data_IF_555106273155
#
_entry.id   IF_555106273155
#
_cell.length_a   1.000
_cell.length_b   1.000
_cell.length_c   1.000
_cell.angle_alpha   90.00
_cell.angle_beta   90.00
_cell.angle_gamma   90.00
#
_symmetry.space_group_name_H-M   'P 1'
#
loop_
_entity.id
_entity.type
_entity.pdbx_description
1 polymer ?
#
# COMPACT_ATOMS: atom_id res chain seq x y z
N UNK A 1 6.77 14.85 14.21
CA UNK A 1 6.46 13.21 13.78
C UNK A 1 5.65 12.84 14.97
N UNK A 2 4.67 11.80 14.39
CA UNK A 2 4.07 11.16 15.65
C UNK A 2 4.49 10.01 16.03
N UNK A 3 4.59 9.68 17.34
CA UNK A 3 5.14 8.38 17.75
C UNK A 3 4.11 7.75 18.03
N UNK A 4 4.05 6.33 17.57
CA UNK A 4 3.27 4.78 17.08
C UNK A 4 3.78 3.84 18.47
N UNK A 5 5.00 3.93 18.47
CA UNK A 5 5.66 2.64 19.75
C UNK A 5 7.09 3.16 19.65
N UNK A 6 7.23 2.51 21.13
CA UNK A 6 8.11 2.76 22.01
C UNK A 6 8.76 2.03 22.56
N UNK A 7 10.39 1.51 22.79
CA UNK A 7 10.61 0.65 24.07
C UNK A 7 11.42 1.90 25.34
N UNK A 8 11.40 2.05 26.45
CA UNK A 8 12.17 2.71 27.44
C UNK A 8 11.91 2.13 28.45
N UNK A 9 13.33 2.04 29.28
CA UNK A 9 13.70 1.55 30.49
C UNK A 9 12.52 0.00 30.44
N UNK A 10 12.89 -0.92 29.95
CA UNK A 10 12.08 -2.11 30.20
C UNK A 10 10.31 -2.27 29.72
N UNK A 11 10.07 -0.86 29.36
CA UNK A 11 8.66 -0.44 29.07
C UNK A 11 8.04 -0.06 27.49
N UNK A 12 6.91 -1.03 26.77
CA UNK A 12 6.56 -0.84 25.65
C UNK A 12 5.76 0.18 25.89
N UNK A 13 6.00 1.15 25.33
CA UNK A 13 5.28 2.45 25.03
C UNK A 13 4.47 2.41 24.37
N UNK A 14 2.99 2.49 23.84
CA UNK A 14 2.19 2.48 22.39
C UNK A 14 1.41 3.61 22.97
N UNK A 15 1.45 4.57 21.02
CA UNK A 15 0.99 6.02 21.14
C UNK A 15 -0.38 5.72 20.89
N UNK A 16 -1.53 6.52 21.48
CA UNK A 16 -2.80 6.54 21.09
C UNK A 16 -2.78 7.02 19.52
N UNK A 17 -3.15 6.71 19.13
CA UNK A 17 -3.44 6.30 17.95
C UNK A 17 -4.27 5.27 17.02
N UNK A 18 -4.83 5.40 15.84
CA UNK A 18 -5.61 4.16 15.73
C UNK A 18 -4.91 2.89 14.96
N UNK A 19 -3.54 2.84 15.38
CA UNK A 19 -3.03 1.89 15.00
C UNK A 19 -2.53 1.13 16.74
N UNK A 20 -3.13 1.90 17.54
CA UNK A 20 -2.57 0.97 19.25
C UNK A 20 -3.56 -0.19 19.32
N UNK A 21 -4.03 -0.56 18.65
CA UNK A 21 -4.65 -1.88 18.89
C UNK A 21 -3.89 -3.09 18.31
N UNK A 22 -2.99 -2.77 16.84
CA UNK A 22 -3.25 -3.29 15.93
C UNK A 22 -0.84 -3.47 15.34
N UNK A 23 -0.46 -2.19 16.63
CA UNK A 23 0.99 -1.98 16.21
C UNK A 23 1.75 -2.76 17.51
N UNK A 24 2.94 -3.32 17.09
CA UNK A 24 3.54 -4.24 17.91
C UNK A 24 5.04 -4.31 17.39
N UNK A 25 6.21 -5.07 18.28
CA UNK A 25 7.41 -5.42 17.85
C UNK A 25 7.15 -6.93 17.69
N UNK A 26 7.91 -7.34 16.31
CA UNK A 26 7.88 -8.84 16.09
C UNK A 26 8.24 -9.70 17.20
N UNK A 27 9.40 -9.58 17.79
CA UNK A 27 9.94 -10.51 18.55
C UNK A 27 10.52 -9.39 19.48
N UNK A 28 10.52 -9.90 20.56
CA UNK A 28 11.17 -9.76 21.54
C UNK A 28 12.18 -8.64 21.68
N UNK A 29 12.51 -7.25 22.69
CA UNK A 29 13.47 -6.29 22.58
C UNK A 29 14.22 -6.46 23.12
N UNK A 30 14.79 -7.90 23.86
CA UNK A 30 15.50 -8.26 24.13
C UNK A 30 16.65 -8.94 22.84
N UNK A 31 15.69 -9.08 22.10
CA UNK A 31 16.95 -9.29 20.58
C UNK A 31 17.28 -8.01 20.03
N UNK A 32 18.76 -8.41 19.14
CA UNK A 32 18.95 -7.50 17.99
C UNK A 32 17.58 -6.77 17.14
N UNK A 33 17.01 -7.94 16.79
CA UNK A 33 15.65 -6.92 16.07
C UNK A 33 14.66 -6.68 16.07
N UNK A 34 14.54 -5.24 15.97
CA UNK A 34 13.60 -4.41 16.34
C UNK A 34 12.51 -4.22 15.51
N UNK A 35 12.14 -5.66 14.60
CA UNK A 35 10.85 -5.23 13.58
C UNK A 35 9.54 -5.05 14.19
N UNK A 36 8.66 -4.48 13.89
CA UNK A 36 7.86 -3.20 13.62
C UNK A 36 6.50 -4.62 13.20
N UNK A 37 5.60 -5.20 13.76
CA UNK A 37 4.69 -5.22 13.01
C UNK A 37 2.72 -4.51 13.16
N UNK A 38 2.38 -4.08 12.03
CA UNK A 38 1.55 -3.59 11.94
C UNK A 38 0.56 -4.75 11.68
N UNK A 39 -0.76 -5.05 12.04
CA UNK A 39 -1.32 -6.46 12.00
C UNK A 39 -2.68 -5.22 11.39
N UNK A 40 -3.37 -6.62 10.14
CA UNK A 40 -4.37 -6.18 9.36
C UNK A 40 -4.12 -4.55 8.98
N UNK A 41 -3.59 -3.90 8.28
CA UNK A 41 -2.93 -3.22 7.55
C UNK A 41 -4.16 -2.42 6.48
N UNK A 42 -4.52 -1.13 6.82
CA UNK A 42 -5.36 -0.71 6.09
C UNK A 42 -4.23 0.75 5.07
N UNK A 43 -5.43 0.87 4.01
CA UNK A 43 -5.22 2.05 3.28
C UNK A 43 -4.63 3.33 3.84
N UNK A 44 -4.69 3.65 5.02
CA UNK A 44 -3.97 5.34 5.40
C UNK A 44 -2.89 4.78 6.06
N UNK A 45 -2.84 3.43 6.42
CA UNK A 45 -1.34 3.34 7.49
C UNK A 45 -0.27 3.62 6.57
N UNK A 46 -0.28 3.82 5.01
CA UNK A 46 0.82 3.86 4.16
C UNK A 46 1.49 5.40 4.84
N UNK A 47 2.03 5.35 4.50
CA UNK A 47 3.56 6.62 4.42
C UNK A 47 4.84 5.94 4.90
N UNK A 48 5.80 6.95 5.57
CA UNK A 48 6.93 7.55 5.75
C UNK A 48 7.23 6.75 7.36
N UNK A 49 7.48 6.12 7.71
CA UNK A 49 7.66 5.18 8.80
C UNK A 49 9.40 6.19 9.17
N UNK A 50 9.75 5.99 10.55
CA UNK A 50 10.89 6.42 11.09
C UNK A 50 11.19 5.80 12.80
N UNK A 51 12.67 5.38 12.30
CA UNK A 51 12.88 4.22 13.57
C UNK A 51 13.90 5.10 13.82
N UNK A 52 13.72 5.16 15.37
CA UNK A 52 15.42 5.83 16.13
C UNK A 52 15.67 5.14 16.92
N UNK A 53 17.08 4.87 17.09
CA UNK A 53 17.79 3.63 18.22
C UNK A 53 18.50 5.10 18.97
N UNK A 54 18.60 4.79 20.38
CA UNK A 54 19.20 5.75 21.54
C UNK A 54 19.97 4.70 21.92
N UNK A 55 21.42 4.83 22.22
CA UNK A 55 22.03 4.04 23.23
C UNK A 55 22.40 4.35 24.39
N UNK A 56 22.15 4.81 25.48
CA UNK A 56 22.58 5.42 26.25
C UNK A 56 24.06 4.67 27.34
N UNK A 57 24.85 4.82 26.82
CA UNK A 57 26.61 4.91 27.26
C UNK A 57 27.32 5.31 26.09
N UNK A 58 27.50 5.98 25.16
CA UNK A 58 28.31 6.04 23.86
C UNK A 58 27.77 7.53 23.49
N UNK A 59 28.83 8.84 23.73
CA UNK A 59 28.81 9.66 23.44
C UNK A 59 29.20 9.80 22.09
N UNK A 60 29.80 8.76 21.59
CA UNK A 60 30.38 8.21 20.09
C UNK A 60 29.59 7.87 19.11
N UNK A 61 28.44 7.38 19.22
CA UNK A 61 26.81 7.36 18.23
C UNK A 61 26.03 8.34 18.62
N UNK A 62 26.77 9.66 18.60
CA UNK A 62 26.18 10.91 17.81
C UNK A 62 26.13 10.68 16.35
N UNK A 63 26.56 9.58 15.47
CA UNK A 63 26.61 9.34 14.04
C UNK A 63 25.25 9.21 13.62
N UNK A 64 24.92 9.91 12.29
CA UNK A 64 23.68 9.55 11.61
C UNK A 64 22.97 8.97 11.26
N UNK A 65 23.51 7.19 12.16
CA UNK A 65 23.25 6.49 11.28
C UNK A 65 21.93 5.19 12.51
N UNK A 66 21.54 6.31 13.41
CA UNK A 66 20.50 5.85 14.68
C UNK A 66 19.12 5.96 13.68
N UNK A 67 18.97 6.69 12.86
CA UNK A 67 17.64 6.58 12.20
C UNK A 67 17.76 5.79 10.91
N UNK A 68 16.48 4.99 11.07
CA UNK A 68 16.11 4.22 9.60
C UNK A 68 15.11 4.94 8.81
N UNK A 69 14.57 5.34 7.66
CA UNK A 69 13.24 5.44 7.18
C UNK A 69 12.80 4.11 6.25
N UNK A 70 12.03 4.33 6.20
CA UNK A 70 10.58 3.04 5.47
C UNK A 70 9.69 3.80 4.92
N UNK A 71 9.69 3.46 3.52
CA UNK A 71 8.01 4.01 3.03
C UNK A 71 7.18 2.60 2.82
N UNK A 72 6.26 2.46 3.77
CA UNK A 72 4.74 1.68 3.65
C UNK A 72 4.02 2.08 2.57
N UNK A 73 3.75 1.28 1.69
CA UNK A 73 2.46 1.57 0.70
C UNK A 73 1.90 0.28 1.22
N UNK A 74 0.80 0.59 1.32
CA UNK A 74 -0.30 -0.93 1.19
C UNK A 74 -1.24 -0.44 0.62
N UNK A 75 -0.94 -1.67 -0.47
CA UNK A 75 -1.96 -2.30 -1.77
C UNK A 75 -3.89 -2.30 -1.01
N UNK A 76 -4.34 -2.14 -2.10
CA UNK A 76 -5.86 -2.40 -2.22
C UNK A 76 -6.11 -3.16 -3.35
N UNK A 77 -6.85 -4.46 -3.25
CA UNK A 77 -6.98 -4.93 -4.69
C UNK A 77 -8.31 -3.96 -4.90
N UNK A 78 -8.19 -4.49 -6.84
CA UNK A 78 -9.82 -3.42 -7.09
C UNK A 78 -10.71 -4.41 -6.77
N UNK A 79 -11.22 -3.28 -6.82
CA UNK A 79 -13.02 -3.96 -6.77
C UNK A 79 -13.68 -4.49 -7.77
N UNK A 80 -14.78 -4.99 -7.71
CA UNK A 80 -15.51 -5.85 -8.79
C UNK A 80 -15.55 -4.72 -9.72
N UNK A 81 -15.32 -5.24 -11.09
CA UNK A 81 -15.40 -3.98 -12.20
C UNK A 81 -16.73 -3.84 -12.90
N UNK A 82 -17.22 -2.82 -12.96
CA UNK A 82 -18.69 -2.34 -13.59
C UNK A 82 -18.14 -2.11 -14.94
N UNK A 83 -18.61 -2.74 -15.96
CA UNK A 83 -18.70 -2.65 -17.24
C UNK A 83 -20.08 -1.89 -18.15
N UNK A 84 -19.78 -1.60 -19.03
CA UNK A 84 -21.11 -1.29 -19.89
C UNK A 84 -20.58 -1.12 -21.14
N UNK A 85 -21.73 -1.07 -22.13
CA UNK A 85 -21.55 -1.47 -23.40
C UNK A 85 -22.25 0.00 -23.75
N UNK A 86 -21.61 1.06 -24.63
CA UNK A 86 -22.01 2.67 -25.07
C UNK A 86 -21.84 2.02 -26.46
N UNK A 87 -23.31 2.34 -27.09
CA UNK A 87 -24.26 2.30 -28.48
C UNK A 87 -24.66 0.93 -28.71
N UNK A 88 -25.38 0.45 -29.90
CA UNK A 88 -26.62 -0.62 -29.67
C UNK A 88 -25.76 -1.46 -30.56
N UNK A 89 -25.38 -2.88 -30.37
CA UNK A 89 -25.08 -3.85 -31.04
C UNK A 89 -25.65 -4.58 -32.05
N UNK A 90 -25.64 -3.44 -33.06
CA UNK A 90 -26.51 -3.84 -34.54
C UNK A 90 -25.21 -4.18 -35.67
N UNK A 91 -25.79 -5.19 -36.73
CA UNK A 91 -24.32 -5.16 -37.52
C UNK A 91 -24.24 -3.66 -38.21
N UNK A 92 -22.90 -3.78 -38.84
CA UNK A 92 -22.37 -2.54 -38.85
C UNK A 92 -22.47 -1.24 -38.09
N UNK A 93 -22.67 -1.42 -36.69
CA UNK A 93 -22.47 0.25 -36.12
C UNK A 93 -21.03 -0.17 -34.82
N UNK A 94 -20.44 0.67 -34.37
CA UNK A 94 -19.52 1.12 -33.53
C UNK A 94 -19.81 0.44 -32.33
N UNK A 95 -19.46 0.10 -31.57
CA UNK A 95 -19.72 0.14 -29.94
C UNK A 95 -18.45 0.38 -29.18
N UNK A 96 -18.90 0.48 -27.79
CA UNK A 96 -17.62 1.18 -27.00
C UNK A 96 -17.86 0.22 -26.08
N UNK A 97 -17.24 -0.82 -25.11
CA UNK A 97 -17.05 -1.57 -24.22
C UNK A 97 -16.02 -0.84 -23.49
N UNK A 98 -16.25 -0.17 -21.89
CA UNK A 98 -15.67 0.57 -20.87
C UNK A 98 -16.19 -0.44 -19.90
N UNK A 99 -15.18 -1.05 -18.91
CA UNK A 99 -15.10 -1.12 -17.76
C UNK A 99 -14.32 -0.39 -16.73
N UNK A 100 -14.21 -0.44 -15.31
CA UNK A 100 -14.06 0.22 -14.41
C UNK A 100 -14.33 -0.28 -12.88
N UNK A 101 -13.13 -0.21 -11.97
CA UNK A 101 -13.48 -0.46 -10.56
C UNK A 101 -13.15 0.70 -9.95
N UNK A 102 -14.49 0.51 -9.27
CA UNK A 102 -14.35 2.15 -8.40
C UNK A 102 -13.01 2.45 -6.97
N UNK A 103 -12.59 1.37 -6.96
CA UNK A 103 -11.51 1.34 -5.94
C UNK A 103 -10.06 0.10 -6.40
N UNK A 104 -9.20 0.52 -6.30
CA UNK A 104 -7.50 -0.09 -6.86
C UNK A 104 -6.77 0.34 -6.19
N UNK A 105 -5.40 0.19 -5.46
CA UNK A 105 -4.27 1.02 -5.60
C UNK A 105 -3.34 -0.57 -5.71
N UNK A 106 -2.15 -0.20 -7.21
CA UNK A 106 -2.27 1.29 -7.46
C UNK A 106 -3.52 1.02 -8.63
N UNK A 107 -4.15 1.86 -9.27
CA UNK A 107 -5.09 1.80 -10.21
C UNK A 107 -5.34 0.53 -11.20
N UNK A 108 -6.34 -0.21 -11.69
CA UNK A 108 -6.03 -1.22 -12.14
C UNK A 108 -6.06 -0.92 -13.83
N UNK A 109 -5.46 -1.96 -14.35
CA UNK A 109 -5.26 -1.59 -16.05
C UNK A 109 -6.11 -2.83 -16.19
N UNK A 110 -6.97 -2.65 -17.43
CA UNK A 110 -7.42 -2.92 -18.48
C UNK A 110 -6.96 -3.92 -19.47
N UNK A 111 -7.40 -4.84 -20.25
CA UNK A 111 -7.15 -5.14 -21.62
C UNK A 111 -8.41 -6.21 -21.97
N UNK A 112 -8.61 -6.13 -23.42
CA UNK A 112 -9.27 -6.75 -23.42
C UNK A 112 -8.93 -7.68 -24.92
N UNK A 113 -9.97 -8.76 -24.64
CA UNK A 113 -9.57 -9.65 -24.89
C UNK A 113 -11.06 -10.56 -25.98
N UNK A 114 -10.70 -10.61 -26.89
CA UNK A 114 -11.43 -11.18 -27.90
C UNK A 114 -11.72 -13.11 -27.89
N UNK A 115 -12.67 -13.47 -27.19
CA UNK A 115 -13.16 -14.80 -27.43
C UNK A 115 -12.88 -15.72 -28.22
N UNK A 116 -12.21 -17.15 -28.51
CA UNK A 116 -12.14 -17.87 -29.57
C UNK A 116 -13.48 -17.76 -30.72
N UNK A 117 -13.30 -18.12 -31.84
CA UNK A 117 -11.84 -18.71 -32.87
C UNK A 117 -11.12 -17.46 -33.27
N UNK A 118 -11.47 -15.95 -32.80
CA UNK A 118 -10.60 -14.82 -33.44
C UNK A 118 -9.76 -14.30 -32.18
N UNK A 119 -8.75 -14.39 -31.71
CA UNK A 119 -7.97 -14.00 -31.18
C UNK A 119 -7.63 -12.21 -31.53
N UNK A 120 -8.18 -11.75 -31.31
CA UNK A 120 -7.43 -9.95 -30.86
C UNK A 120 -7.41 -9.50 -30.10
N UNK A 121 -6.58 -8.74 -29.71
CA UNK A 121 -6.09 -8.03 -28.42
C UNK A 121 -6.10 -6.83 -28.59
N UNK A 122 -7.43 -6.03 -28.07
CA UNK A 122 -7.28 -4.84 -27.97
C UNK A 122 -6.69 -3.88 -27.45
N UNK A 123 -5.82 -3.39 -27.83
CA UNK A 123 -5.13 -1.93 -26.30
C UNK A 123 -5.73 -1.15 -26.48
N UNK A 124 -6.21 -0.50 -25.26
CA UNK A 124 -7.21 0.18 -24.80
C UNK A 124 -6.11 1.80 -25.78
N UNK A 125 -7.12 2.55 -26.31
CA UNK A 125 -6.56 3.99 -26.63
C UNK A 125 -5.90 4.57 -25.54
N UNK A 126 -4.65 5.20 -25.75
CA UNK A 126 -3.99 5.71 -24.77
C UNK A 126 -3.97 6.96 -24.25
N UNK A 127 -4.91 7.16 -23.20
CA UNK A 127 -5.18 7.99 -21.88
C UNK A 127 -3.84 8.91 -21.78
N UNK A 128 -4.23 9.92 -22.54
CA UNK A 128 -3.26 11.00 -22.97
C UNK A 128 -3.95 11.16 -21.43
N UNK A 129 -2.86 11.69 -20.35
CA UNK A 129 -3.09 12.39 -19.08
C UNK A 129 -2.94 14.24 -19.88
N UNK A 130 -3.91 14.56 -19.49
CA UNK A 130 -4.37 16.04 -19.58
C UNK A 130 -3.91 16.88 -18.48
#
# INVERSE_FOLDING_TARGET
PVQILAYVDGVVKVGETDLKPRVGFLYPILTPNISLLINATREHDSGQYMCTVNVADDDTVRSNNNVGIINLTVLVPPAAPTCQLHGSAVVGANVTLSCSSKKGKPSPVYQWQREPPTLQVFFPPAQGKL
#
